data_IF_041660140147
#
_entry.id   IF_041660140147
#
_cell.length_a   1.000
_cell.length_b   1.000
_cell.length_c   1.000
_cell.angle_alpha   90.00
_cell.angle_beta   90.00
_cell.angle_gamma   90.00
#
_symmetry.space_group_name_H-M   'P 1'
#
loop_
_entity.id
_entity.type
_entity.pdbx_description
1 polymer ?
#
# COMPACT_ATOMS: atom_id res chain seq x y z
N UNK A 1 6.86 -12.70 -2.09
CA UNK A 1 7.34 -11.56 -2.25
C UNK A 1 7.59 -10.81 -0.97
N UNK A 2 7.84 -9.81 -1.08
CA UNK A 2 7.76 -9.18 0.55
C UNK A 2 6.97 -8.42 0.73
N UNK A 3 6.10 -7.94 0.21
CA UNK A 3 4.37 -7.80 0.73
C UNK A 3 3.90 -8.94 1.13
N UNK A 4 3.73 -10.18 0.74
CA UNK A 4 2.83 -11.45 1.03
C UNK A 4 3.25 -11.41 2.35
N UNK A 5 4.91 -11.79 2.36
CA UNK A 5 5.11 -12.20 3.72
C UNK A 5 5.32 -11.26 4.44
N UNK A 6 5.35 -10.07 4.41
CA UNK A 6 4.76 -9.18 5.43
C UNK A 6 3.59 -9.14 6.15
N UNK A 7 2.11 -9.16 5.51
CA UNK A 7 0.86 -9.77 5.53
C UNK A 7 0.91 -10.72 6.53
N UNK A 8 2.17 -12.02 6.23
CA UNK A 8 2.20 -13.02 6.80
C UNK A 8 2.62 -12.84 8.62
N UNK A 9 3.70 -12.05 8.45
CA UNK A 9 4.41 -11.40 9.64
C UNK A 9 3.19 -10.75 10.80
N UNK A 10 2.51 -9.81 10.00
CA UNK A 10 1.52 -8.56 10.70
C UNK A 10 -0.08 -9.64 10.70
N UNK A 11 -0.32 -11.11 10.08
CA UNK A 11 -0.97 -11.48 10.51
C UNK A 11 -0.54 -12.64 12.11
N UNK A 12 0.36 -12.95 12.30
CA UNK A 12 1.38 -13.42 13.10
C UNK A 12 1.60 -12.71 14.38
N UNK A 13 1.35 -11.52 14.42
CA UNK A 13 0.75 -10.20 15.19
C UNK A 13 -0.53 -10.11 15.70
N UNK A 14 -1.50 -10.90 14.82
CA UNK A 14 -2.82 -10.08 15.59
C UNK A 14 -3.86 -9.29 14.41
N UNK A 15 -2.96 -9.28 13.50
CA UNK A 15 -3.57 -8.27 12.53
C UNK A 15 -4.13 -8.75 11.49
N UNK A 16 -5.46 -8.27 11.02
CA UNK A 16 -6.44 -8.47 9.49
C UNK A 16 -5.50 -7.86 8.59
N UNK A 17 -4.87 -8.82 8.14
CA UNK A 17 -3.65 -8.17 7.28
C UNK A 17 -3.65 -9.10 5.60
N UNK A 18 -3.89 -8.55 4.59
CA UNK A 18 -3.73 -9.02 3.23
C UNK A 18 -2.92 -8.03 1.67
N UNK A 19 -2.55 -8.57 0.78
CA UNK A 19 -2.00 -8.27 -0.52
C UNK A 19 -2.56 -8.03 -1.49
N UNK A 20 -2.59 -7.16 -2.17
CA UNK A 20 -3.11 -7.47 -3.46
C UNK A 20 -2.07 -6.65 -4.50
N UNK A 21 -2.08 -7.28 -5.69
CA UNK A 21 -1.12 -6.44 -6.58
C UNK A 21 -1.53 -6.61 -8.25
N UNK A 22 -1.45 -4.86 -8.55
CA UNK A 22 -2.22 -4.27 -9.55
C UNK A 22 -0.84 -4.91 -10.69
N UNK A 23 -1.50 -5.55 -11.70
CA UNK A 23 -0.85 -5.77 -12.71
C UNK A 23 -1.30 -4.94 -13.90
N UNK A 24 -2.17 -4.49 -14.10
CA UNK A 24 -2.68 -3.32 -14.88
C UNK A 24 -3.17 -1.81 -14.78
N UNK A 25 -2.55 -1.28 -15.00
CA UNK A 25 -2.81 0.04 -14.48
C UNK A 25 -3.83 1.30 -15.39
N UNK A 26 -4.10 1.15 -16.14
CA UNK A 26 -4.66 1.86 -17.27
C UNK A 26 -5.50 0.97 -18.13
N UNK A 27 -6.70 1.29 -18.24
CA UNK A 27 -7.63 1.28 -17.32
C UNK A 27 -7.22 0.52 -16.02
N UNK A 28 -7.63 0.86 -14.75
CA UNK A 28 -7.60 0.57 -13.21
C UNK A 28 -8.43 -0.93 -13.63
N UNK A 29 -8.40 -1.98 -12.56
CA UNK A 29 -9.05 -2.90 -12.86
C UNK A 29 -10.29 -2.98 -12.10
N UNK A 30 -11.58 -3.43 -12.48
CA UNK A 30 -12.83 -2.85 -12.06
C UNK A 30 -12.98 -3.63 -10.92
N UNK A 31 -13.84 -3.21 -10.11
CA UNK A 31 -14.37 -3.77 -8.83
C UNK A 31 -13.45 -3.52 -7.67
N UNK A 32 -11.87 -2.82 -8.05
CA UNK A 32 -11.07 -2.23 -7.29
C UNK A 32 -11.15 -1.44 -5.73
N UNK A 33 -12.27 -0.78 -6.18
CA UNK A 33 -13.19 0.76 -6.02
C UNK A 33 -13.87 -0.25 -4.15
N UNK A 34 -14.49 -1.34 -4.67
CA UNK A 34 -15.80 -2.10 -3.74
C UNK A 34 -14.72 -2.63 -3.12
N UNK A 35 -13.23 -3.30 -3.36
CA UNK A 35 -12.24 -4.48 -2.79
C UNK A 35 -11.25 -3.49 -1.62
N UNK A 36 -11.53 -1.98 -2.16
CA UNK A 36 -10.56 -1.38 -1.20
C UNK A 36 -11.69 -0.30 -0.28
N UNK A 37 -12.82 -0.16 -0.17
CA UNK A 37 -13.80 -0.41 0.45
C UNK A 37 -14.08 -1.09 2.05
N UNK A 38 -13.48 -2.42 1.57
CA UNK A 38 -13.62 -3.11 3.06
C UNK A 38 -12.46 -3.24 3.98
N UNK A 39 -11.35 -2.17 3.69
CA UNK A 39 -10.36 -1.58 4.69
C UNK A 39 -10.27 -0.64 5.02
N UNK A 40 -9.83 -0.82 6.28
CA UNK A 40 -9.86 0.62 6.89
C UNK A 40 -8.79 1.19 6.80
N UNK A 41 -7.41 0.62 6.56
CA UNK A 41 -5.86 0.88 6.27
C UNK A 41 -5.77 0.79 5.09
N UNK A 42 -5.08 1.30 4.22
CA UNK A 42 -4.77 0.86 3.01
C UNK A 42 -3.15 1.10 2.66
N UNK A 43 -2.44 0.35 2.60
CA UNK A 43 -0.95 1.11 2.31
C UNK A 43 0.07 0.71 1.05
N UNK A 44 -0.26 1.41 0.30
CA UNK A 44 0.73 1.41 -1.17
C UNK A 44 1.94 1.61 -1.01
N UNK A 45 2.37 0.52 -1.31
CA UNK A 45 4.12 0.23 -1.14
C UNK A 45 4.70 0.47 -1.97
N UNK A 46 5.47 1.47 -2.75
CA UNK A 46 5.93 1.91 -3.82
C UNK A 46 7.32 2.41 -3.39
N UNK A 47 8.00 2.14 -4.57
CA UNK A 47 9.46 2.59 -5.12
C UNK A 47 9.64 3.89 -6.18
N UNK A 48 9.08 4.80 -5.77
CA UNK A 48 9.46 6.16 -6.03
C UNK A 48 9.47 7.22 -4.57
N UNK A 49 9.18 8.33 -5.07
CA UNK A 49 9.24 9.86 -3.95
C UNK A 49 7.70 10.08 -3.45
N UNK A 50 8.14 10.33 -2.29
CA UNK A 50 6.64 11.20 -1.91
C UNK A 50 6.78 12.29 -3.15
N UNK A 51 5.25 12.58 -3.83
CA UNK A 51 4.81 14.15 -4.13
C UNK A 51 4.93 14.79 -3.55
N UNK A 52 4.47 16.04 -4.02
CA UNK A 52 3.76 17.12 -3.26
C UNK A 52 3.04 17.29 -2.62
N UNK A 53 2.04 16.01 -3.06
CA UNK A 53 0.88 16.26 -2.06
C UNK A 53 0.47 15.19 -1.05
N UNK A 54 1.87 14.87 -0.40
CA UNK A 54 2.17 13.68 0.63
C UNK A 54 2.15 11.99 0.23
N UNK A 55 2.13 11.70 -1.20
CA UNK A 55 1.76 10.67 -1.34
C UNK A 55 2.65 9.91 -2.28
N UNK A 56 2.81 8.84 -2.94
CA UNK A 56 3.41 8.32 -4.21
C UNK A 56 2.21 8.00 -5.36
N UNK A 57 3.10 8.18 -6.41
CA UNK A 57 2.42 7.95 -7.58
C UNK A 57 1.21 7.31 -8.02
N UNK A 58 1.54 5.75 -7.02
CA UNK A 58 0.38 4.57 -7.52
C UNK A 58 -0.80 5.09 -6.54
N UNK A 59 -0.55 5.55 -5.20
CA UNK A 59 -1.68 6.03 -4.29
C UNK A 59 -2.24 7.51 -4.64
N UNK A 60 -1.34 8.26 -5.57
CA UNK A 60 -2.31 9.25 -5.87
C UNK A 60 -3.13 9.33 -7.00
N UNK A 61 -2.81 8.30 -8.17
CA UNK A 61 -4.20 8.10 -8.66
C UNK A 61 -5.04 7.49 -8.40
N UNK A 62 -5.02 6.31 -7.35
CA UNK A 62 -5.53 5.72 -6.79
C UNK A 62 -6.84 6.57 -5.97
N UNK A 63 -6.30 7.74 -5.44
CA UNK A 63 -7.07 8.57 -4.70
C UNK A 63 -7.66 9.41 -5.55
N UNK A 64 -7.35 9.67 -6.93
CA UNK A 64 -7.97 10.78 -7.41
C UNK A 64 -9.04 9.41 -8.22
N UNK A 65 -9.05 7.95 -7.81
CA UNK A 65 -10.01 7.70 -8.98
C UNK A 65 -11.02 7.28 -7.87
N UNK A 66 -10.68 6.97 -6.90
CA UNK A 66 -11.72 6.51 -5.56
C UNK A 66 -12.45 7.65 -4.72
N UNK A 67 -11.57 8.44 -4.49
CA UNK A 67 -11.49 9.48 -3.14
C UNK A 67 -11.36 8.78 -1.75
N UNK A 68 -10.88 7.54 -1.48
CA UNK A 68 -10.64 6.78 -0.82
C UNK A 68 -9.87 7.30 0.52
N UNK A 69 -9.94 8.10 1.34
CA UNK A 69 -9.06 8.35 2.38
C UNK A 69 -8.23 7.51 3.31
N UNK A 70 -8.68 6.34 3.08
CA UNK A 70 -8.02 5.35 4.27
C UNK A 70 -6.41 4.89 2.78
N UNK A 71 -6.47 5.53 1.84
CA UNK A 71 -5.23 5.00 0.80
C UNK A 71 -3.68 5.99 1.17
N UNK A 72 -3.26 5.58 1.77
CA UNK A 72 -1.81 5.89 2.61
C UNK A 72 -0.43 5.66 1.45
N UNK A 73 0.81 6.15 1.57
CA UNK A 73 2.01 5.69 0.85
C UNK A 73 3.34 4.83 2.01
N UNK A 74 3.94 3.98 1.51
CA UNK A 74 4.82 4.13 2.18
C UNK A 74 6.06 3.76 1.01
N UNK A 75 6.66 4.89 0.89
CA UNK A 75 7.95 5.17 -0.14
C UNK A 75 8.89 5.13 -0.18
N UNK A 76 9.67 4.73 -1.08
CA UNK A 76 11.51 4.62 -1.07
C UNK A 76 11.88 4.51 -2.19
N UNK A 77 12.90 5.38 -2.04
CA UNK A 77 14.04 5.79 -3.30
C UNK A 77 15.52 4.99 -3.56
N UNK A 78 15.93 4.46 -2.93
CA UNK A 78 16.86 4.02 -2.62
C UNK A 78 17.88 2.88 -3.54
N UNK A 79 17.29 2.94 -4.89
CA UNK A 79 17.19 1.74 -5.39
C UNK A 79 17.37 0.39 -5.22
N UNK A 80 17.01 -0.21 -3.95
CA UNK A 80 16.75 -1.46 -3.62
C UNK A 80 15.81 -1.90 -3.45
N UNK A 81 15.30 -2.94 -3.45
CA UNK A 81 13.79 -3.75 -3.54
C UNK A 81 13.79 -3.80 -1.62
N UNK A 82 12.16 -3.64 -1.46
CA UNK A 82 11.85 -3.25 0.02
C UNK A 82 12.42 -4.88 0.91
N UNK A 83 12.62 -4.92 1.45
CA UNK A 83 12.92 -5.77 2.61
C UNK A 83 11.38 -5.97 3.68
N UNK A 84 11.14 -7.29 3.71
CA UNK A 84 10.06 -7.33 4.90
C UNK A 84 9.76 -6.69 6.25
N UNK A 85 11.07 -6.36 6.39
CA UNK A 85 11.06 -5.67 7.88
C UNK A 85 10.78 -4.15 7.95
N UNK A 86 11.05 -3.54 6.77
CA UNK A 86 10.65 -2.07 6.07
C UNK A 86 9.44 -1.54 5.85
N UNK A 87 8.58 -2.61 5.56
CA UNK A 87 7.32 -2.70 4.82
C UNK A 87 6.58 -3.31 6.87
N UNK A 88 6.78 -3.93 7.10
CA UNK A 88 6.25 -4.36 8.36
C UNK A 88 6.50 -2.53 9.30
N UNK A 89 7.33 -2.30 9.53
CA UNK A 89 7.83 -1.32 10.66
C UNK A 89 7.05 -0.10 9.84
N UNK A 90 6.86 0.25 8.29
CA UNK A 90 6.11 1.01 7.54
C UNK A 90 4.44 1.13 8.24
N UNK A 91 4.06 0.05 8.36
CA UNK A 91 2.76 0.04 8.52
C UNK A 91 2.20 0.63 9.70
N UNK A 92 3.28 -0.31 11.05
CA UNK A 92 3.46 -0.12 12.19
C UNK A 92 3.11 1.44 12.62
N UNK A 93 4.38 2.59 11.65
CA UNK A 93 4.77 3.59 12.32
C UNK A 93 2.86 4.59 11.48
N UNK A 94 2.20 4.14 11.11
CA UNK A 94 0.71 4.84 10.57
C UNK A 94 0.14 3.80 11.62
N UNK A 95 0.03 2.52 12.24
CA UNK A 95 -1.06 2.47 13.11
C UNK A 95 -1.00 2.65 14.17
N UNK A 96 0.07 3.71 14.83
CA UNK A 96 0.33 3.93 16.28
C UNK A 96 -0.30 5.69 15.70
#
# INVERSE_FOLDING_TARGET
GPIREACDQLRNKGLCASATHIRHLHPLPGKLDKLLSTYEHIFVIEMNDYGLYGNGQLATILRAAYCNPAIQSICKTDGLAYRVREIVAGVEKHLA
#
